data_IF_243772692233
#
_entry.id   IF_243772692233
#
_cell.length_a   1.000
_cell.length_b   1.000
_cell.length_c   1.000
_cell.angle_alpha   90.00
_cell.angle_beta   90.00
_cell.angle_gamma   90.00
#
_symmetry.space_group_name_H-M   'P 1'
#
loop_
_entity.id
_entity.type
_entity.pdbx_description
1 polymer ?
#
# COMPACT_ATOMS: atom_id res chain seq x y z
N UNK A 1 -5.39 26.79 6.31
CA UNK A 1 -5.83 25.87 6.25
C UNK A 1 -5.90 24.92 6.98
N UNK A 2 -6.88 24.17 7.36
CA UNK A 2 -6.55 22.89 8.55
C UNK A 2 -5.78 22.08 8.02
N UNK A 3 -4.69 21.48 9.00
CA UNK A 3 -4.32 20.68 8.38
C UNK A 3 -4.55 19.62 8.79
N UNK A 4 -5.13 18.33 7.65
CA UNK A 4 -5.49 17.23 7.27
C UNK A 4 -4.51 15.95 7.74
N UNK A 5 -4.80 15.26 8.42
CA UNK A 5 -4.29 14.10 9.15
C UNK A 5 -4.21 13.50 7.84
N UNK A 6 -2.98 13.11 7.49
CA UNK A 6 -2.44 11.41 6.29
C UNK A 6 -3.02 10.79 6.25
N UNK A 7 -3.42 10.03 5.10
CA UNK A 7 -4.22 8.67 5.28
C UNK A 7 -3.31 7.71 4.69
N UNK A 8 -3.07 6.52 5.59
CA UNK A 8 -2.35 5.08 5.35
C UNK A 8 -2.72 4.59 4.11
N UNK A 9 -2.18 3.99 3.41
CA UNK A 9 -2.37 2.81 2.51
C UNK A 9 -1.10 1.44 3.21
N UNK A 10 -2.05 0.70 3.22
CA UNK A 10 -1.63 -0.90 3.19
C UNK A 10 -1.49 -1.59 1.81
N UNK A 11 -0.37 -2.32 1.35
CA UNK A 11 -0.75 -2.93 0.37
C UNK A 11 -0.54 -4.35 0.18
N UNK A 12 -1.24 -5.53 -0.32
CA UNK A 12 -0.96 -6.40 -0.20
C UNK A 12 -1.00 -7.12 -1.25
N UNK A 13 -0.14 -7.95 -1.26
CA UNK A 13 0.45 -8.04 -3.20
C UNK A 13 0.57 -7.30 -3.65
N UNK A 14 2.31 -7.41 -4.08
CA UNK A 14 3.34 -6.79 -4.64
C UNK A 14 4.51 -7.35 -5.97
N UNK A 15 3.21 -7.87 -6.99
CA UNK A 15 3.27 -8.34 -7.98
C UNK A 15 3.05 -7.64 -9.44
N UNK A 16 2.69 -7.68 -10.40
CA UNK A 16 3.32 -6.67 -11.48
C UNK A 16 2.36 -5.56 -11.94
N UNK A 17 1.09 -6.00 -10.89
CA UNK A 17 -0.12 -4.65 -11.01
C UNK A 17 0.39 -4.25 -9.48
N UNK A 18 1.01 -4.25 -8.37
CA UNK A 18 1.36 -4.03 -6.41
C UNK A 18 1.91 -2.45 -7.05
N UNK A 19 3.32 -3.41 -7.71
CA UNK A 19 4.47 -2.28 -8.10
C UNK A 19 3.94 -1.44 -9.11
N UNK A 20 3.28 -1.32 -10.16
CA UNK A 20 2.37 -0.47 -10.63
C UNK A 20 1.86 0.66 -9.97
N UNK A 21 1.00 0.14 -8.91
CA UNK A 21 0.15 0.89 -8.21
C UNK A 21 1.41 1.80 -7.21
N UNK A 22 2.10 0.96 -6.52
CA UNK A 22 3.66 1.82 -5.92
C UNK A 22 3.73 2.85 -6.77
N UNK A 23 4.66 2.55 -8.28
CA UNK A 23 4.98 3.26 -8.73
C UNK A 23 4.17 4.94 -9.16
N UNK A 24 2.68 4.79 -9.30
CA UNK A 24 1.91 5.26 -9.84
C UNK A 24 1.84 6.35 -8.30
N UNK A 25 1.33 5.66 -7.26
CA UNK A 25 1.33 6.35 -5.87
C UNK A 25 2.58 7.56 -5.57
N UNK A 26 3.47 7.02 -5.77
CA UNK A 26 4.84 7.89 -5.71
C UNK A 26 4.95 8.89 -6.81
N UNK A 27 4.99 8.53 -8.20
CA UNK A 27 4.86 9.57 -9.36
C UNK A 27 4.00 10.72 -9.04
N UNK A 28 2.83 10.27 -8.68
CA UNK A 28 1.56 11.27 -8.86
C UNK A 28 1.32 11.98 -7.20
N UNK A 29 2.15 11.70 -6.09
CA UNK A 29 1.79 12.09 -5.16
C UNK A 29 1.40 13.45 -4.48
N UNK A 30 1.90 14.60 -5.01
CA UNK A 30 1.49 15.64 -4.98
C UNK A 30 0.25 15.92 -6.02
N UNK A 31 0.09 15.74 -6.86
CA UNK A 31 -1.30 15.96 -7.85
C UNK A 31 -2.41 15.47 -7.03
N UNK A 32 -2.35 13.93 -6.27
CA UNK A 32 -2.93 13.12 -5.46
C UNK A 32 -3.30 14.08 -4.23
N UNK A 33 -2.53 14.92 -3.69
CA UNK A 33 -2.60 15.96 -2.32
C UNK A 33 -3.46 17.07 -2.83
N UNK A 34 -2.95 17.34 -3.68
CA UNK A 34 -4.02 18.58 -4.22
C UNK A 34 -5.21 18.45 -4.81
N UNK A 35 -5.83 17.34 -5.04
CA UNK A 35 -6.97 16.67 -5.42
C UNK A 35 -7.91 16.62 -3.86
N UNK A 36 -6.79 15.35 -3.18
CA UNK A 36 -7.94 14.79 -1.75
C UNK A 36 -7.44 15.88 -0.58
N UNK A 37 -6.52 17.00 -0.38
CA UNK A 37 -6.92 18.00 -0.01
C UNK A 37 -5.92 17.32 1.38
N UNK A 38 -5.32 16.45 1.46
CA UNK A 38 -4.41 15.64 2.60
C UNK A 38 -3.68 14.39 1.73
N UNK A 39 -2.40 14.24 2.07
CA UNK A 39 -1.32 13.10 1.53
C UNK A 39 -1.62 11.69 1.94
N UNK A 40 -1.97 11.22 0.93
CA UNK A 40 -1.43 9.21 0.26
C UNK A 40 -0.25 9.27 1.04
N UNK A 41 -0.10 7.97 2.10
CA UNK A 41 0.80 7.79 2.89
C UNK A 41 1.17 6.00 2.49
N UNK A 42 2.19 5.33 1.46
CA UNK A 42 2.48 4.23 1.19
C UNK A 42 3.35 3.65 2.88
N UNK A 43 2.15 3.13 3.80
CA UNK A 43 2.83 2.70 5.18
C UNK A 43 3.57 1.30 5.19
N UNK A 44 2.67 0.42 4.70
CA UNK A 44 3.37 -0.98 4.67
C UNK A 44 3.13 -1.79 3.70
N UNK A 45 3.89 -2.98 2.91
CA UNK A 45 3.48 -3.71 1.76
C UNK A 45 3.47 -5.45 2.67
N UNK A 46 2.56 -5.89 2.30
CA UNK A 46 2.74 -7.37 2.82
C UNK A 46 2.76 -8.34 1.46
N UNK A 47 3.92 -8.94 1.02
CA UNK A 47 3.83 -10.56 -0.07
C UNK A 47 4.82 -11.40 0.53
N UNK A 48 3.91 -12.21 0.38
CA UNK A 48 5.20 -13.95 0.24
C UNK A 48 6.36 -13.57 -0.34
N UNK A 49 6.51 -13.01 -1.37
CA UNK A 49 8.21 -12.77 -1.69
C UNK A 49 8.52 -11.37 -1.54
N UNK A 50 9.55 -11.42 -0.25
CA UNK A 50 10.36 -10.06 0.13
C UNK A 50 10.99 -10.04 -0.37
N UNK A 51 11.96 -10.56 -1.15
CA UNK A 51 13.41 -10.36 -1.97
C UNK A 51 13.24 -10.08 -3.18
N UNK A 52 12.44 -10.24 -4.24
CA UNK A 52 11.99 -10.08 -5.99
C UNK A 52 12.69 -8.71 -5.58
N UNK A 53 12.84 -8.14 -6.48
CA UNK A 53 13.16 -6.61 -6.65
C UNK A 53 12.44 -6.49 -7.96
N UNK A 54 11.52 -5.32 -7.78
CA UNK A 54 10.44 -4.74 -8.57
C UNK A 54 10.57 -3.41 -9.43
N UNK A 55 11.46 -2.95 -9.11
CA UNK A 55 12.07 -1.81 -9.61
C UNK A 55 11.50 -0.50 -9.36
N UNK A 56 10.77 -0.19 -8.02
CA UNK A 56 10.47 0.53 -7.40
C UNK A 56 11.20 0.45 -5.87
N UNK A 57 11.38 1.98 -5.44
CA UNK A 57 11.99 2.10 -4.10
C UNK A 57 10.95 1.96 -3.04
N UNK A 58 11.11 1.18 -2.27
CA UNK A 58 10.13 0.98 -1.14
C UNK A 58 10.92 1.04 0.18
N UNK A 59 12.17 1.53 0.63
CA UNK A 59 13.28 1.58 1.51
C UNK A 59 12.83 2.10 2.73
N UNK A 60 11.84 3.13 2.38
CA UNK A 60 10.89 3.82 3.52
C UNK A 60 9.84 3.87 4.19
N UNK A 61 9.50 1.73 3.49
CA UNK A 61 7.91 1.02 3.58
C UNK A 61 8.14 0.29 4.41
N UNK A 62 7.26 -0.18 5.56
CA UNK A 62 8.04 -1.50 6.27
C UNK A 62 6.95 -2.65 5.11
N UNK A 63 8.24 -3.44 4.76
CA UNK A 63 8.03 -4.50 3.86
C UNK A 63 8.46 -6.10 4.32
N UNK A 64 7.05 -6.88 4.42
CA UNK A 64 7.14 -7.78 5.23
C UNK A 64 6.18 -9.20 4.85
N UNK A 65 6.30 -10.23 5.11
CA UNK A 65 5.00 -11.50 4.81
C UNK A 65 3.93 -11.59 5.71
N UNK A 66 3.65 -10.19 6.44
CA UNK A 66 2.36 -10.42 7.15
C UNK A 66 1.37 -10.14 6.82
N UNK A 67 0.31 -9.78 6.49
CA UNK A 67 -1.36 -9.60 5.83
C UNK A 67 -1.46 -9.46 7.02
N UNK A 68 -1.77 -10.39 7.81
CA UNK A 68 -3.10 -10.09 9.13
C UNK A 68 -2.52 -8.57 9.70
N UNK A 69 -1.22 -8.56 9.80
CA UNK A 69 -1.12 -7.97 10.54
C UNK A 69 -0.89 -6.38 10.08
N UNK A 70 -0.53 -6.54 8.78
CA UNK A 70 -1.39 -5.28 7.51
C UNK A 70 -2.29 -5.00 7.92
N UNK A 71 -3.30 -5.44 8.23
CA UNK A 71 -4.58 -5.44 8.14
C UNK A 71 -4.79 -4.58 9.31
N UNK A 72 -4.63 -5.50 10.22
CA UNK A 72 -4.83 -4.80 11.86
C UNK A 72 -3.62 -3.81 12.14
N UNK A 73 -2.77 -2.98 11.16
CA UNK A 73 -1.73 -1.96 11.57
C UNK A 73 -2.59 -0.79 11.79
N UNK A 74 -2.85 -0.22 13.26
CA UNK A 74 -3.76 1.36 12.92
C UNK A 74 -3.05 2.34 12.31
N UNK A 75 -1.58 2.00 11.40
CA UNK A 75 -1.37 2.94 10.38
C UNK A 75 -2.01 3.05 9.52
N UNK A 76 -2.41 2.04 9.11
CA UNK A 76 -3.53 1.72 7.66
C UNK A 76 -4.69 1.71 8.02
N UNK A 77 -5.22 3.27 7.33
CA UNK A 77 -6.48 3.48 6.88
C UNK A 77 -7.12 2.83 5.92
N UNK A 78 -6.58 2.01 4.79
CA UNK A 78 -6.74 1.81 3.59
C UNK A 78 -6.46 0.32 3.20
N UNK A 79 -6.60 -0.48 3.26
CA UNK A 79 -6.37 -1.56 2.74
C UNK A 79 -6.22 -1.95 0.96
N UNK A 80 -4.96 -2.28 0.08
CA UNK A 80 -5.03 -2.61 -1.27
C UNK A 80 -4.48 -4.09 -1.81
N UNK A 81 -5.74 -5.08 -1.65
CA UNK A 81 -5.10 -6.12 -2.01
C UNK A 81 -5.58 -6.36 -3.34
N UNK A 82 -4.29 -7.69 -3.86
CA UNK A 82 -3.74 -7.40 -4.92
C UNK A 82 -3.21 -9.04 -5.23
N UNK A 83 -3.11 -9.97 -3.77
CA UNK A 83 -3.07 -11.57 -4.47
C UNK A 83 -3.33 -11.96 -5.46
N UNK A 84 -4.47 -12.18 -5.91
CA UNK A 84 -4.96 -12.36 -7.03
C UNK A 84 -5.97 -14.02 -6.74
N UNK A 85 -6.67 -14.13 -7.29
CA UNK A 85 -7.69 -15.32 -6.78
C UNK A 85 -9.16 -15.03 -6.10
N UNK A 86 -9.53 -16.28 -5.75
CA UNK A 86 -10.94 -15.75 -4.48
C UNK A 86 -10.81 -15.89 -3.39
N UNK A 87 -9.81 -17.17 -2.90
CA UNK A 87 -10.00 -17.68 -1.55
C UNK A 87 -9.06 -16.53 -0.08
N UNK A 88 -7.97 -15.61 -1.01
CA UNK A 88 -8.04 -14.51 -0.10
C UNK A 88 -8.80 -13.29 0.07
N UNK A 89 -9.18 -12.92 -0.90
CA UNK A 89 -10.33 -11.80 -0.85
C UNK A 89 -11.85 -12.07 -0.32
N UNK A 90 -12.01 -13.14 -0.31
CA UNK A 90 -13.04 -13.98 0.45
C UNK A 90 -13.05 -13.95 1.98
N UNK A 91 -11.69 -14.42 2.39
CA UNK A 91 -11.18 -14.04 3.77
C UNK A 91 -11.20 -13.01 4.67
N UNK A 92 -11.31 -11.59 3.56
CA UNK A 92 -11.38 -10.46 3.84
C UNK A 92 -12.61 -9.62 4.16
N UNK A 93 -13.37 -10.05 3.75
CA UNK A 93 -14.78 -9.55 3.35
C UNK A 93 -15.85 -10.95 3.85
#
# INVERSE_FOLDING_TARGET
MAERKPVGIGLVGFGTIGRGVVKVLQRNAEVIEQRLGFPLRLVRIADIDTTTDRGVDVSHVRFDADSDGLIGDPEVDIVVELVGGYDFARKLI
#
